data_IF_976821479857
#
_entry.id   IF_976821479857
#
_cell.length_a   1.000
_cell.length_b   1.000
_cell.length_c   1.000
_cell.angle_alpha   90.00
_cell.angle_beta   90.00
_cell.angle_gamma   90.00
#
_symmetry.space_group_name_H-M   'P 1'
#
loop_
_entity.id
_entity.type
_entity.pdbx_description
1 polymer ?
#
# COMPACT_ATOMS: atom_id res chain seq x y z
N UNK A 1 -6.48 -11.55 4.95
CA UNK A 1 -5.60 -10.60 4.45
C UNK A 1 -6.56 -9.46 4.47
N UNK A 2 -5.73 -7.63 4.59
CA UNK A 2 -6.06 -6.44 3.89
C UNK A 2 -5.55 -6.23 2.54
N UNK A 3 -6.55 -5.84 1.76
CA UNK A 3 -6.24 -5.50 -0.15
C UNK A 3 -6.61 -4.34 -0.05
N UNK A 4 -6.36 -3.42 -0.51
CA UNK A 4 -6.78 -2.16 -1.19
C UNK A 4 -5.78 -1.80 -2.13
N UNK A 5 -6.48 -1.59 -2.94
CA UNK A 5 -6.25 -0.93 -4.84
C UNK A 5 -7.30 -0.04 -5.13
N UNK A 6 -6.33 0.90 -5.60
CA UNK A 6 -7.64 2.63 -6.13
C UNK A 6 -6.69 3.21 -7.18
N UNK A 7 -5.22 2.34 -7.77
CA UNK A 7 -4.77 3.31 -8.54
C UNK A 7 -5.64 3.08 -10.23
N UNK A 8 -5.68 3.96 -10.99
CA UNK A 8 -6.08 4.03 -12.12
C UNK A 8 -5.47 3.18 -13.27
N UNK A 9 -4.74 2.80 -13.17
CA UNK A 9 -3.71 1.96 -13.91
C UNK A 9 -3.97 0.65 -13.72
N UNK A 10 -4.08 0.51 -12.32
CA UNK A 10 -4.85 -1.37 -12.05
C UNK A 10 -6.22 -1.48 -11.86
N UNK A 11 -6.95 -0.04 -11.69
CA UNK A 11 -8.22 -0.66 -12.27
C UNK A 11 -9.36 -0.15 -13.58
N UNK A 12 -8.85 0.39 -14.26
CA UNK A 12 -8.95 0.58 -15.77
C UNK A 12 -8.28 0.08 -16.49
N UNK A 13 -7.56 -0.66 -16.69
CA UNK A 13 -6.57 -1.14 -17.23
C UNK A 13 -7.71 -3.15 -17.52
N UNK A 14 -8.01 -3.60 -18.26
CA UNK A 14 -8.87 -4.67 -18.15
C UNK A 14 -7.81 -5.55 -17.86
N UNK A 15 -6.75 -6.29 -18.37
CA UNK A 15 -5.46 -7.21 -17.55
C UNK A 15 -5.35 -6.86 -16.49
N UNK A 16 -4.93 -5.51 -15.99
CA UNK A 16 -4.93 -5.25 -14.55
C UNK A 16 -5.94 -5.94 -13.65
N UNK A 17 -7.09 -5.35 -14.09
CA UNK A 17 -8.19 -5.50 -12.83
C UNK A 17 -8.66 -6.92 -12.98
N UNK A 18 -8.51 -8.02 -14.06
CA UNK A 18 -8.69 -9.59 -14.19
C UNK A 18 -7.82 -9.49 -13.37
N UNK A 19 -6.34 -9.35 -13.61
CA UNK A 19 -5.36 -9.81 -12.29
C UNK A 19 -5.58 -9.62 -11.21
N UNK A 20 -6.19 -8.90 -10.64
CA UNK A 20 -6.84 -8.11 -9.57
C UNK A 20 -7.60 -9.10 -8.59
N UNK A 21 -8.98 -9.30 -9.59
CA UNK A 21 -9.53 -10.49 -9.58
C UNK A 21 -9.38 -11.52 -8.98
N UNK A 22 -8.49 -12.72 -10.39
CA UNK A 22 -7.89 -13.30 -9.75
C UNK A 22 -6.93 -13.48 -8.99
N UNK A 23 -6.46 -12.80 -8.38
CA UNK A 23 -5.26 -12.58 -6.96
C UNK A 23 -6.44 -12.81 -5.74
N UNK A 24 -7.87 -11.80 -5.62
CA UNK A 24 -8.74 -11.80 -4.87
C UNK A 24 -9.04 -13.64 -4.28
N UNK A 25 -9.21 -14.18 -5.36
CA UNK A 25 -9.82 -15.53 -5.67
C UNK A 25 -8.68 -16.56 -5.39
N UNK A 26 -7.62 -16.14 -5.58
CA UNK A 26 -6.66 -17.22 -5.04
C UNK A 26 -5.90 -16.88 -3.56
N UNK A 27 -6.20 -15.83 -3.13
CA UNK A 27 -6.12 -15.48 -1.48
C UNK A 27 -6.79 -16.32 -0.94
N UNK A 28 -8.30 -16.80 -1.39
CA UNK A 28 -9.57 -17.32 -0.51
C UNK A 28 -9.34 -18.67 -0.80
N UNK A 29 -8.89 -19.18 -2.18
CA UNK A 29 -9.03 -20.74 -2.22
C UNK A 29 -7.17 -21.07 -1.79
N UNK A 30 -5.95 -20.54 -1.78
CA UNK A 30 -4.76 -21.29 -0.96
C UNK A 30 -5.21 -21.42 0.46
N UNK A 31 -5.22 -19.48 1.69
CA UNK A 31 -5.81 -20.09 2.61
C UNK A 31 -6.79 -19.50 3.24
N UNK A 32 -8.00 -20.12 2.72
CA UNK A 32 -9.38 -19.85 3.67
C UNK A 32 -9.55 -19.07 4.45
N UNK A 33 -8.91 -17.85 4.43
CA UNK A 33 -9.02 -16.79 5.17
C UNK A 33 -9.58 -15.06 4.49
N UNK A 34 -10.74 -14.43 5.49
CA UNK A 34 -11.76 -13.68 4.46
C UNK A 34 -10.35 -12.74 4.11
N UNK A 35 -11.06 -12.09 3.26
CA UNK A 35 -10.14 -11.33 2.26
C UNK A 35 -11.01 -9.67 2.55
N UNK A 36 -10.68 -8.66 3.61
CA UNK A 36 -11.04 -7.52 3.51
C UNK A 36 -10.39 -6.65 3.12
N UNK A 37 -11.37 -6.50 1.20
CA UNK A 37 -10.93 -5.86 0.47
C UNK A 37 -11.59 -4.51 0.13
N UNK A 38 -10.45 -3.20 1.09
CA UNK A 38 -11.13 -1.77 0.95
C UNK A 38 -11.02 -1.23 -0.44
N UNK A 39 -12.18 -1.12 -1.31
CA UNK A 39 -12.19 -0.83 -2.58
C UNK A 39 -13.27 0.51 -2.74
N UNK A 40 -12.20 1.70 -3.06
CA UNK A 40 -12.62 3.14 -3.60
C UNK A 40 -13.81 2.60 -4.43
N UNK A 41 -14.57 3.88 -4.35
CA UNK A 41 -16.28 3.86 -5.35
C UNK A 41 -15.69 3.76 -6.49
N UNK A 42 -14.57 4.02 -7.43
CA UNK A 42 -13.83 3.41 -8.73
C UNK A 42 -14.19 2.09 -9.23
N UNK A 43 -13.27 1.43 -8.27
CA UNK A 43 -13.13 0.06 -8.39
C UNK A 43 -14.27 -0.58 -8.07
N UNK A 44 -15.36 -0.23 -7.10
CA UNK A 44 -16.75 -1.03 -7.11
C UNK A 44 -17.39 -0.62 -8.00
N UNK A 45 -17.43 0.38 -8.39
CA UNK A 45 -18.11 0.79 -10.21
C UNK A 45 -17.38 -0.30 -10.94
N UNK A 46 -16.14 -0.13 -11.11
CA UNK A 46 -15.38 -1.11 -12.30
C UNK A 46 -16.02 -3.01 -11.77
N UNK A 47 -15.95 -3.41 -10.52
CA UNK A 47 -16.31 -4.56 -10.10
C UNK A 47 -17.80 -4.89 -10.95
N UNK A 48 -18.55 -4.07 -10.43
CA UNK A 48 -20.13 -4.20 -11.12
C UNK A 48 -20.25 -4.06 -12.95
N UNK A 49 -19.56 -3.39 -12.97
CA UNK A 49 -19.71 -3.07 -14.75
C UNK A 49 -19.17 -4.43 -15.14
N UNK A 50 -18.43 -5.22 -14.72
CA UNK A 50 -17.17 -6.28 -15.12
C UNK A 50 -18.11 -7.85 -14.95
N UNK A 51 -19.18 -7.14 -14.34
CA UNK A 51 -19.91 -8.60 -13.78
C UNK A 51 -19.32 -9.47 -12.93
N UNK A 52 -17.81 -9.71 -12.56
CA UNK A 52 -16.80 -10.37 -11.62
C UNK A 52 -17.80 -10.71 -10.58
N UNK A 53 -17.68 -12.11 -10.42
CA UNK A 53 -18.43 -12.71 -9.27
C UNK A 53 -17.19 -13.22 -8.32
N UNK A 54 -16.99 -12.33 -7.11
CA UNK A 54 -15.87 -12.71 -6.48
C UNK A 54 -16.60 -13.39 -5.28
N UNK A 55 -15.74 -14.56 -4.48
CA UNK A 55 -16.02 -15.21 -3.18
C UNK A 55 -16.60 -14.82 -2.44
N UNK A 56 -17.37 -15.39 -1.49
CA UNK A 56 -17.99 -14.80 -0.35
C UNK A 56 -17.21 -14.27 0.63
N UNK A 57 -15.70 -14.68 1.20
CA UNK A 57 -15.21 -14.68 2.01
C UNK A 57 -14.37 -13.16 1.50
N UNK A 58 -14.56 -12.89 -0.01
CA UNK A 58 -14.25 -11.17 -0.42
C UNK A 58 -15.07 -10.57 0.06
N UNK A 59 -14.71 -9.48 1.50
CA UNK A 59 -15.60 -8.73 1.77
C UNK A 59 -15.20 -7.02 1.45
N UNK A 60 -15.96 -6.74 0.26
CA UNK A 60 -15.62 -5.70 -0.43
C UNK A 60 -16.34 -4.67 0.37
N UNK A 61 -15.46 -3.88 0.58
CA UNK A 61 -16.01 -2.44 1.98
C UNK A 61 -15.67 -1.19 1.55
N UNK A 62 -16.38 -0.20 2.14
CA UNK A 62 -16.24 1.40 1.75
C UNK A 62 -14.40 1.68 2.37
N UNK A 63 -13.65 2.74 1.70
CA UNK A 63 -12.58 3.01 2.60
C UNK A 63 -13.45 3.11 4.25
N UNK A 64 -11.95 2.58 4.62
CA UNK A 64 -12.24 3.33 6.51
C UNK A 64 -11.74 4.83 7.09
N UNK A 65 -11.63 4.49 7.88
CA UNK A 65 -10.90 5.70 8.46
C UNK A 65 -9.63 5.31 8.98
N UNK A 66 -8.68 6.69 9.17
CA UNK A 66 -6.85 5.78 9.45
C UNK A 66 -7.19 4.61 10.67
N UNK A 67 -8.00 5.43 11.48
CA UNK A 67 -7.72 4.11 12.95
C UNK A 67 -8.06 2.91 12.63
N UNK A 68 -9.22 3.02 11.96
CA UNK A 68 -10.04 1.76 11.52
C UNK A 68 -8.83 0.95 11.03
N UNK A 69 -8.52 1.47 9.54
CA UNK A 69 -8.16 0.70 8.47
C UNK A 69 -6.37 0.59 9.50
N UNK A 70 -5.45 1.12 10.12
CA UNK A 70 -4.39 0.80 10.86
C UNK A 70 -4.72 -0.26 11.74
N UNK A 71 -6.15 -0.39 12.66
CA UNK A 71 -5.93 -1.39 13.07
C UNK A 71 -6.57 -2.92 12.35
N UNK A 72 -6.35 -2.83 11.01
CA UNK A 72 -6.77 -3.81 10.20
C UNK A 72 -5.87 -4.78 9.71
N UNK A 73 -5.08 -3.31 9.66
CA UNK A 73 -3.45 -3.94 9.05
C UNK A 73 -2.59 -4.27 9.76
N UNK A 74 -2.45 -4.57 11.28
CA UNK A 74 -2.14 -4.56 12.32
C UNK A 74 -2.80 -6.30 12.44
N UNK A 75 -3.66 -5.88 12.05
CA UNK A 75 -4.72 -7.57 12.47
C UNK A 75 -4.36 -8.23 11.57
N UNK A 76 -3.81 -8.05 10.14
CA UNK A 76 -4.07 -8.59 8.99
C UNK A 76 -2.71 -9.71 8.93
N UNK A 77 -3.07 -11.19 8.32
CA UNK A 77 -1.85 -11.66 7.99
C UNK A 77 -1.03 -11.11 6.93
N UNK A 78 -1.51 -10.45 6.32
CA UNK A 78 -0.67 -9.39 5.16
C UNK A 78 -1.60 -8.82 4.76
N UNK A 79 -0.96 -7.27 4.49
CA UNK A 79 -1.49 -6.48 3.77
C UNK A 79 -1.05 -6.27 2.45
N UNK A 80 -2.10 -5.96 1.09
CA UNK A 80 -1.67 -5.65 -0.28
C UNK A 80 -1.84 -4.68 -0.66
N UNK A 81 -1.23 -3.78 -1.39
CA UNK A 81 -2.04 -2.45 -1.63
C UNK A 81 -1.01 -2.30 -2.79
N UNK A 82 -1.65 -0.99 -3.51
CA UNK A 82 -1.13 -0.24 -4.56
C UNK A 82 -0.77 0.86 -4.10
N UNK A 83 -0.74 2.16 -2.81
CA UNK A 83 -0.76 2.46 -2.19
C UNK A 83 0.65 2.70 -2.37
N UNK A 84 0.93 4.70 -2.57
CA UNK A 84 2.37 4.74 -1.87
C UNK A 84 2.84 4.65 -0.40
N UNK A 85 1.82 5.08 0.57
CA UNK A 85 1.67 4.72 1.56
C UNK A 85 2.32 3.69 2.43
N UNK A 86 2.11 2.48 1.47
CA UNK A 86 2.36 0.75 2.19
C UNK A 86 3.50 0.99 2.63
N UNK A 87 4.32 1.37 2.16
CA UNK A 87 5.92 1.83 2.44
C UNK A 87 6.07 2.18 3.80
N UNK A 88 5.76 3.54 3.97
CA UNK A 88 5.48 3.91 5.51
C UNK A 88 4.75 3.41 6.44
N UNK A 89 3.65 2.91 6.09
CA UNK A 89 2.96 2.04 6.86
C UNK A 89 3.41 1.05 7.19
N UNK A 90 3.99 0.12 6.60
CA UNK A 90 4.97 -0.90 6.50
C UNK A 90 6.15 -0.86 7.45
N UNK A 91 6.97 -0.05 7.34
CA UNK A 91 8.20 0.36 8.19
C UNK A 91 8.15 0.91 9.05
N UNK A 92 6.74 1.78 8.99
CA UNK A 92 6.36 2.23 10.73
C UNK A 92 5.74 1.01 12.06
N UNK A 93 4.57 0.76 10.99
CA UNK A 93 4.03 -0.38 12.00
C UNK A 93 4.69 -1.50 12.00
N UNK A 94 5.68 -2.13 11.29
CA UNK A 94 6.19 -3.62 11.10
C UNK A 94 5.12 -4.57 10.69
N UNK A 95 4.64 -4.03 9.26
CA UNK A 95 3.28 -4.88 8.97
C UNK A 95 4.13 -5.95 7.83
N UNK A 96 3.37 -6.99 7.47
CA UNK A 96 3.46 -7.59 6.73
C UNK A 96 3.03 -7.40 5.58
N UNK A 97 3.79 -6.90 4.07
CA UNK A 97 3.34 -6.01 3.18
C UNK A 97 3.19 -6.17 1.86
N UNK A 98 2.95 -5.86 0.98
CA UNK A 98 3.20 -6.56 -0.06
C UNK A 98 2.71 -5.33 -1.40
N UNK A 99 3.91 -4.63 -2.09
CA UNK A 99 3.40 -3.28 -3.11
C UNK A 99 2.91 -4.30 -4.31
N UNK A 100 1.40 -4.20 -4.14
CA UNK A 100 0.92 -4.77 -5.90
C UNK A 100 0.92 -3.73 -6.89
N UNK A 101 1.99 -3.12 -7.21
CA UNK A 101 2.48 -2.59 -8.65
C UNK A 101 3.35 -3.18 -8.99
N UNK A 102 3.82 -1.91 -10.28
CA UNK A 102 4.65 -2.54 -10.84
C UNK A 102 5.49 -1.43 -10.96
N UNK A 103 5.84 -0.38 -10.13
CA UNK A 103 7.00 0.70 -10.06
C UNK A 103 6.38 1.13 -8.80
N UNK A 104 7.62 1.38 -8.47
CA UNK A 104 8.11 1.94 -7.04
C UNK A 104 7.82 3.67 -6.82
N UNK A 105 7.45 4.38 -6.53
CA UNK A 105 7.40 5.36 -5.65
C UNK A 105 8.00 6.20 -4.43
N UNK A 106 8.56 5.19 -3.81
CA UNK A 106 9.17 5.09 -2.38
C UNK A 106 10.89 4.82 -2.55
N UNK A 107 11.86 5.00 -3.53
CA UNK A 107 13.00 4.34 -3.50
C UNK A 107 13.73 3.83 -2.34
N UNK A 108 13.44 4.73 -0.70
CA UNK A 108 14.30 4.95 0.44
C UNK A 108 14.18 4.08 1.04
N UNK A 109 12.56 3.45 0.62
CA UNK A 109 11.97 2.15 1.67
C UNK A 109 12.59 1.27 0.69
N UNK A 110 13.20 0.70 -0.31
CA UNK A 110 13.92 -0.36 -1.24
C UNK A 110 14.98 -0.81 0.18
N UNK A 111 15.71 0.54 0.55
CA UNK A 111 17.26 0.19 1.17
C UNK A 111 16.42 -0.58 2.35
N UNK A 112 15.50 -0.80 2.86
CA UNK A 112 15.13 -1.72 4.36
C UNK A 112 14.42 -2.98 3.72
N UNK A 113 13.87 -2.88 2.45
CA UNK A 113 13.09 -3.36 1.98
C UNK A 113 11.78 -3.73 2.97
N UNK A 114 11.33 -2.76 3.21
CA UNK A 114 10.33 -2.86 4.51
C UNK A 114 8.94 -3.52 3.64
N UNK A 115 8.90 -3.78 2.12
CA UNK A 115 7.46 -3.67 1.61
C UNK A 115 8.62 -4.74 0.31
N UNK A 116 7.74 -5.92 -0.26
CA UNK A 116 8.53 -6.64 -1.71
C UNK A 116 7.30 -6.17 -2.70
N UNK A 117 7.59 -5.52 -3.49
CA UNK A 117 6.75 -5.19 -4.86
C UNK A 117 6.92 -6.92 -5.84
N UNK A 118 5.08 -6.88 -5.96
CA UNK A 118 4.72 -8.34 -6.42
C UNK A 118 4.05 -7.77 -8.06
N UNK A 119 3.42 -6.97 -7.82
CA UNK A 119 2.52 -6.51 -9.08
C UNK A 119 1.63 -8.04 -8.28
N UNK A 120 0.98 -8.34 -9.46
CA UNK A 120 -0.40 -8.76 -9.31
C UNK A 120 -0.29 -10.38 -9.46
N UNK A 121 1.30 -10.81 -9.82
CA UNK A 121 1.81 -12.06 -10.40
C UNK A 121 1.31 -12.92 -9.14
N UNK A 122 0.44 -14.26 -9.16
CA UNK A 122 0.14 -14.74 -8.23
C UNK A 122 1.46 -15.87 -7.54
N UNK A 123 2.00 -16.36 -8.62
CA UNK A 123 3.37 -16.72 -8.01
C UNK A 123 4.21 -16.46 -7.17
N UNK A 124 5.08 -14.68 -7.52
CA UNK A 124 5.53 -13.95 -6.84
C UNK A 124 4.98 -13.73 -5.81
N UNK A 125 3.37 -13.41 -5.84
CA UNK A 125 2.43 -12.75 -4.48
C UNK A 125 2.66 -14.01 -3.07
N UNK A 126 2.49 -15.21 -4.01
CA UNK A 126 2.67 -16.48 -3.27
C UNK A 126 4.04 -16.93 -2.17
N UNK A 127 5.02 -16.38 -3.27
CA UNK A 127 6.78 -16.62 -3.15
C UNK A 127 7.04 -15.58 -1.99
N UNK A 128 6.67 -14.27 -1.98
CA UNK A 128 6.79 -13.20 -0.95
C UNK A 128 5.75 -13.62 0.55
N UNK A 129 4.32 -14.22 0.29
CA UNK A 129 3.88 -14.51 1.33
C UNK A 129 4.54 -15.34 2.21
N UNK A 130 5.05 -16.57 1.20
CA UNK A 130 5.46 -17.36 2.35
C UNK A 130 7.07 -16.77 3.09
N UNK A 131 7.66 -15.88 2.43
CA UNK A 131 8.62 -15.17 2.68
C UNK A 131 7.88 -14.32 4.64
N UNK A 132 6.86 -13.45 4.20
CA UNK A 132 6.56 -12.68 5.32
C UNK A 132 6.28 -13.41 6.36
N UNK A 133 5.32 -14.99 6.26
CA UNK A 133 5.32 -15.79 7.64
C UNK A 133 6.66 -15.82 8.48
N UNK A 134 7.93 -15.78 7.73
CA UNK A 134 9.44 -15.89 8.94
C UNK A 134 9.48 -14.47 9.99
N UNK A 135 8.67 -13.51 8.81
CA UNK A 135 8.85 -12.11 9.10
C UNK A 135 8.31 -11.68 11.03
N UNK A 136 8.77 -11.46 11.81
CA UNK A 136 8.88 -11.02 12.80
C UNK A 136 7.30 -9.70 12.98
N UNK A 137 6.20 -9.33 14.21
CA UNK A 137 5.54 -8.49 14.14
C UNK A 137 5.75 -7.49 15.25
N UNK A 138 4.68 -6.17 15.38
CA UNK A 138 4.84 -5.59 16.63
C UNK A 138 6.53 -4.94 17.17
N UNK A 139 6.82 -5.10 18.10
CA UNK A 139 8.05 -4.75 18.87
C UNK A 139 9.38 -5.79 18.20
N UNK A 140 9.27 -6.29 17.96
CA UNK A 140 10.12 -7.46 17.48
C UNK A 140 10.33 -7.04 15.81
N UNK A 141 11.47 -6.93 15.50
CA UNK A 141 11.96 -6.22 14.17
C UNK A 141 12.91 -7.07 13.82
N UNK A 142 12.52 -7.44 12.32
CA UNK A 142 14.17 -7.88 11.54
C UNK A 142 14.55 -7.18 10.37
N UNK A 143 13.40 -6.49 10.10
CA UNK A 143 14.37 -4.67 9.16
C UNK A 143 14.20 -3.20 10.11
N UNK A 144 15.22 -2.47 9.83
CA UNK A 144 15.45 -1.53 10.17
C UNK A 144 13.70 -0.55 9.87
N UNK A 145 13.41 0.26 10.62
CA UNK A 145 12.76 1.28 9.86
C UNK A 145 13.41 2.36 9.15
N UNK A 146 13.04 2.34 8.02
CA UNK A 146 13.58 3.59 7.29
C UNK A 146 13.81 4.73 7.63
N UNK A 147 15.00 5.37 7.47
CA UNK A 147 15.59 6.61 8.42
C UNK A 147 14.92 7.58 8.01
N UNK A 148 14.36 7.98 6.99
CA UNK A 148 13.45 9.07 6.79
C UNK A 148 12.04 9.38 6.93
N UNK A 149 11.14 7.87 7.63
CA UNK A 149 10.23 7.91 8.81
C UNK A 149 10.32 8.04 9.89
N UNK A 150 11.65 8.22 10.47
CA UNK A 150 11.62 8.57 11.52
C UNK A 150 12.26 10.17 12.07
N UNK A 151 12.13 11.25 11.01
CA UNK A 151 12.30 12.33 10.99
C UNK A 151 11.76 13.10 11.77
N UNK A 152 11.96 13.70 13.18
CA UNK A 152 10.73 14.38 13.94
C UNK A 152 10.80 15.69 13.56
N UNK A 153 9.14 16.03 13.75
CA UNK A 153 9.37 17.72 14.08
C UNK A 153 9.70 17.91 12.60
N UNK A 154 8.58 17.62 11.88
CA UNK A 154 8.48 17.85 10.42
C UNK A 154 7.93 18.83 9.77
N UNK A 155 6.65 19.40 10.91
CA UNK A 155 6.59 20.82 10.25
C UNK A 155 6.59 21.60 10.87
N UNK A 156 7.66 21.65 11.72
CA UNK A 156 8.40 23.00 12.39
C UNK A 156 9.89 23.21 11.28
N UNK A 157 9.94 21.87 10.35
CA UNK A 157 10.91 21.93 9.60
C UNK A 157 10.62 22.24 8.10
N UNK A 158 9.33 22.24 7.71
CA UNK A 158 8.29 22.35 6.47
C UNK A 158 8.46 23.88 6.79
N UNK A 159 7.50 24.68 8.00
CA UNK A 159 7.41 26.19 8.16
C UNK A 159 8.62 26.42 7.75
N UNK A 160 10.02 26.28 8.34
CA UNK A 160 11.01 26.99 8.33
C UNK A 160 11.45 26.94 6.95
N UNK A 161 11.36 26.63 6.37
CA UNK A 161 11.58 26.02 4.86
C UNK A 161 11.02 27.35 4.07
N UNK A 162 9.85 26.68 3.57
CA UNK A 162 8.86 28.16 3.63
C UNK A 162 9.32 29.49 3.81
N UNK A 163 10.01 29.99 5.10
CA UNK A 163 10.10 31.13 5.53
C UNK A 163 11.48 31.55 4.53
N UNK A 164 12.15 30.34 4.88
CA UNK A 164 13.62 30.78 4.67
C UNK A 164 13.77 30.65 2.67
N UNK A 165 12.63 30.15 2.21
CA UNK A 165 12.95 29.95 0.41
C UNK A 165 11.96 31.31 -0.02
N UNK A 166 10.90 31.54 0.46
CA UNK A 166 9.89 31.96 -0.62
C UNK A 166 10.12 33.39 -0.86
N UNK A 167 11.15 34.06 -0.60
CA UNK A 167 11.61 35.46 -0.98
C UNK A 167 12.57 35.11 -2.08
N UNK A 168 13.52 34.03 -1.54
CA UNK A 168 14.69 33.37 -2.84
C UNK A 168 14.18 33.36 -3.91
N UNK A 169 12.76 32.13 -4.03
CA UNK A 169 12.25 31.66 -4.78
C UNK A 169 11.44 32.86 -5.85
N UNK A 170 11.08 33.47 -5.37
CA UNK A 170 10.29 34.80 -5.70
C UNK A 170 11.60 35.43 -6.75
N UNK A 171 12.41 35.77 -6.34
CA UNK A 171 13.59 36.88 -6.92
C UNK A 171 13.56 35.55 -8.06
N UNK A 172 14.72 34.28 -7.43
CA UNK A 172 15.80 33.99 -8.55
C UNK A 172 15.02 33.07 -9.64
N UNK A 173 14.13 32.23 -9.30
CA UNK A 173 13.20 31.61 -10.04
C UNK A 173 11.84 32.41 -10.95
N UNK A 174 11.04 33.06 -9.90
CA UNK A 174 10.10 33.83 -10.76
C UNK A 174 10.18 34.96 -11.62
N UNK A 175 12.05 36.13 -10.76
CA UNK A 175 12.11 37.02 -11.32
C UNK A 175 10.80 37.93 -11.29
N UNK A 176 9.87 37.94 -9.84
CA UNK A 176 8.80 38.87 -9.64
C UNK A 176 9.79 39.76 -8.99
N UNK A 177 9.53 41.08 -9.29
CA UNK A 177 10.13 42.30 -8.87
C UNK A 177 9.17 42.45 -7.21
#
# INVERSE_FOLDING_TARGET
>A
FVVSVHREENVDDERQFESLVALLEKLVSEYSLPVVFSAHPRTRARLKESGASLPPEVLTLKPFCLSDYVRLQLAARAVLSDSGTISEEASILNLRALNIRQAHERPEAMEETSVMMTGFSWPRVAEALCILEAQPRGEDRLLQMVADYQAPHVSEKVVRLIISYTDYVRRAVWRAV
#
